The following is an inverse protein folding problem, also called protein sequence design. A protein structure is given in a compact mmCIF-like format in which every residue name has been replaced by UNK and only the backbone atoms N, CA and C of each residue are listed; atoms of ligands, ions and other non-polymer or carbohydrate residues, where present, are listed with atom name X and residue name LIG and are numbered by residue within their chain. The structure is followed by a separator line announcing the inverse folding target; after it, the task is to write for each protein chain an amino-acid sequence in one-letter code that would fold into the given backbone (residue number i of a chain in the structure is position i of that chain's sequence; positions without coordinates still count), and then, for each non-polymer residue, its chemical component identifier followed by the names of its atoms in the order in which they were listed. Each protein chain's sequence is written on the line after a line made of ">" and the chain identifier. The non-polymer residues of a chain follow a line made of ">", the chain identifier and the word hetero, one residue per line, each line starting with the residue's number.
data_IF_317417471379
#
_entry.id   IF_317417471379
#
_cell.length_a   1.000
_cell.length_b   1.000
_cell.length_c   1.000
_cell.angle_alpha   90.00
_cell.angle_beta   90.00
_cell.angle_gamma   90.00
#
_symmetry.space_group_name_H-M   'P 1'
#
loop_
_entity.id
_entity.type
_entity.pdbx_description
1 polymer ?
#
# COMPACT_ATOMS: atom_id res chain seq x y z
N UNK A 1 -13.27 12.16 -0.26
CA UNK A 1 -13.41 11.25 0.68
C UNK A 1 -13.35 11.33 1.85
N UNK A 2 -13.73 10.28 2.95
CA UNK A 2 -14.36 10.36 4.16
C UNK A 2 -13.93 10.81 5.45
N UNK A 3 -13.90 10.92 6.55
CA UNK A 3 -12.96 11.50 7.52
C UNK A 3 -12.35 10.37 8.19
N UNK A 4 -13.07 9.22 8.30
CA UNK A 4 -12.27 7.59 8.23
C UNK A 4 -11.85 7.31 6.68
N UNK A 5 -11.65 7.04 5.85
CA UNK A 5 -10.83 7.04 4.67
C UNK A 5 -9.43 7.81 4.93
N UNK A 6 -9.69 8.94 5.64
CA UNK A 6 -8.14 9.69 5.95
C UNK A 6 -7.09 9.04 7.17
N UNK A 7 -7.97 8.87 8.07
CA UNK A 7 -7.48 8.01 9.18
C UNK A 7 -6.69 6.65 8.72
N UNK A 8 -7.81 5.93 8.03
CA UNK A 8 -7.11 4.47 7.00
C UNK A 8 -5.92 4.78 6.79
N UNK A 9 -5.85 5.79 5.56
CA UNK A 9 -4.74 6.33 5.02
C UNK A 9 -3.30 6.60 5.99
N UNK A 10 -3.43 7.49 7.35
CA UNK A 10 -2.61 7.23 8.78
C UNK A 10 -2.40 6.28 8.82
N UNK A 11 -3.58 5.45 9.48
CA UNK A 11 -3.06 3.88 9.58
C UNK A 11 -2.04 3.19 8.74
N UNK A 12 -2.26 3.12 7.45
CA UNK A 12 -1.47 2.31 6.56
C UNK A 12 -0.34 3.00 6.54
N UNK A 13 -0.12 3.99 6.71
CA UNK A 13 1.12 4.46 6.58
C UNK A 13 2.06 4.48 7.74
N UNK A 14 1.31 4.58 9.02
CA UNK A 14 2.16 3.44 10.04
C UNK A 14 2.48 2.53 10.26
N UNK A 15 1.60 1.55 9.63
CA UNK A 15 1.72 0.64 9.81
C UNK A 15 2.79 0.16 8.77
N UNK A 16 3.04 0.55 7.59
CA UNK A 16 3.39 -0.19 6.60
C UNK A 16 5.18 0.27 6.83
N UNK A 17 5.75 2.02 7.74
CA UNK A 17 6.64 1.93 7.85
C UNK A 17 7.30 0.97 9.12
N UNK A 18 5.93 1.17 9.69
CA UNK A 18 6.13 0.28 11.05
C UNK A 18 7.03 -1.58 10.95
N UNK A 19 6.73 -1.96 9.83
CA UNK A 19 6.31 -3.02 9.19
C UNK A 19 7.97 -3.62 8.65
N UNK A 20 8.43 -2.11 7.68
CA UNK A 20 9.08 -2.17 7.40
C UNK A 20 10.88 -1.55 8.10
N UNK A 21 10.29 -0.40 8.88
CA UNK A 21 11.56 -0.66 9.89
C UNK A 21 11.77 -1.83 10.78
N UNK A 22 10.84 -2.70 11.16
CA UNK A 22 11.23 -3.94 11.70
C UNK A 22 12.07 -5.12 11.03
N UNK A 23 11.33 -5.08 9.61
CA UNK A 23 12.44 -5.90 8.62
C UNK A 23 13.65 -5.49 8.49
N UNK A 24 14.28 -3.87 8.72
CA UNK A 24 15.95 -3.65 8.20
C UNK A 24 16.57 -3.66 9.80
N UNK A 25 15.59 -3.37 10.67
CA UNK A 25 16.44 -3.46 12.11
C UNK A 25 16.53 -3.98 13.41
N UNK A 26 15.42 -5.26 12.97
CA UNK A 26 15.26 -6.31 13.90
C UNK A 26 15.60 -7.88 13.38
N UNK A 27 16.71 -8.04 13.44
CA UNK A 27 17.16 -9.27 12.98
C UNK A 27 16.32 -10.46 13.12
N UNK A 28 15.75 -10.55 14.70
CA UNK A 28 14.82 -11.79 14.76
C UNK A 28 13.38 -11.76 13.60
N UNK A 29 12.72 -10.76 13.37
CA UNK A 29 12.04 -10.49 12.19
C UNK A 29 12.46 -11.17 11.00
N UNK A 30 13.82 -10.52 10.20
CA UNK A 30 14.01 -11.00 9.06
C UNK A 30 14.59 -12.73 8.74
N UNK A 31 15.11 -12.99 10.09
CA UNK A 31 14.85 -14.87 10.06
C UNK A 31 14.09 -15.09 10.31
N UNK A 32 12.95 -14.59 11.25
CA UNK A 32 11.86 -15.51 11.18
C UNK A 32 10.81 -15.61 9.57
N UNK A 33 10.92 -14.58 8.78
CA UNK A 33 10.10 -14.29 7.83
C UNK A 33 11.16 -14.86 6.23
N UNK A 34 12.47 -15.68 6.84
CA UNK A 34 13.17 -16.08 5.59
C UNK A 34 13.68 -14.88 4.50
N UNK A 35 13.54 -13.80 5.15
CA UNK A 35 13.56 -12.45 4.04
C UNK A 35 14.93 -11.29 4.38
N UNK A 36 16.25 -12.15 4.15
CA UNK A 36 17.31 -12.03 4.28
C UNK A 36 17.96 -10.58 3.24
N UNK A 37 16.82 -10.09 2.63
CA UNK A 37 16.81 -9.08 1.80
C UNK A 37 16.14 -7.94 1.76
N UNK A 38 15.09 -8.13 2.77
CA UNK A 38 14.33 -6.85 2.82
C UNK A 38 12.54 -6.86 2.15
N UNK A 39 12.74 -7.60 0.99
CA UNK A 39 11.88 -7.65 -0.67
C UNK A 39 10.43 -7.66 -0.03
N UNK A 40 10.34 -8.72 1.11
CA UNK A 40 9.14 -9.02 1.19
C UNK A 40 7.92 -7.80 1.35
N UNK A 41 8.58 -6.85 2.02
CA UNK A 41 7.67 -5.70 2.33
C UNK A 41 7.26 -4.79 1.27
N UNK A 42 8.39 -4.60 0.16
CA UNK A 42 8.32 -4.03 -0.85
C UNK A 42 7.62 -4.55 -1.75
N UNK A 43 7.18 -6.31 -2.17
CA UNK A 43 6.96 -6.76 -3.21
C UNK A 43 5.77 -7.36 -2.75
N UNK A 44 5.67 -7.72 -2.16
CA UNK A 44 4.43 -8.55 -1.07
C UNK A 44 3.74 -7.94 0.05
N UNK A 45 3.97 -7.30 1.09
CA UNK A 45 3.52 -6.80 2.27
C UNK A 45 2.75 -5.53 2.15
N UNK A 46 3.46 -4.49 1.49
CA UNK A 46 3.14 -3.17 1.22
C UNK A 46 2.14 -3.14 0.04
N UNK A 47 2.22 -3.50 -0.96
CA UNK A 47 1.23 -4.07 -2.16
C UNK A 47 -0.07 -4.79 -1.97
N UNK A 48 -0.08 -5.76 -0.82
CA UNK A 48 -1.03 -6.69 -0.04
C UNK A 48 -1.75 -5.79 0.81
N UNK A 49 -1.41 -4.43 1.53
CA UNK A 49 -2.09 -3.59 2.77
C UNK A 49 -3.24 -2.76 1.82
N UNK A 50 -2.30 -2.23 0.45
CA UNK A 50 -2.90 -1.49 -0.20
C UNK A 50 -3.87 -2.13 -1.12
N UNK A 51 -4.01 -3.50 -1.10
CA UNK A 51 -5.40 -4.25 -2.20
C UNK A 51 -6.55 -4.44 -0.90
N UNK A 52 -6.06 -4.74 0.17
CA UNK A 52 -7.03 -5.27 1.26
C UNK A 52 -7.79 -3.68 1.68
N UNK A 53 -7.20 -2.90 2.27
CA UNK A 53 -7.56 -1.63 2.51
C UNK A 53 -8.44 -0.87 1.95
N UNK A 54 -8.45 -1.21 0.17
CA UNK A 54 -8.83 -0.71 -0.85
C UNK A 54 -10.10 -1.37 -0.79
N UNK A 55 -10.33 -3.21 -0.99
CA UNK A 55 -10.93 -3.41 -1.16
C UNK A 55 -12.62 -3.52 0.43
N UNK A 56 -11.87 -3.77 1.64
CA UNK A 56 -12.84 -2.68 2.82
C UNK A 56 -13.16 -2.02 2.55
N UNK A 57 -12.36 -0.61 1.94
CA UNK A 57 -12.91 0.39 1.41
C UNK A 57 -13.91 0.47 0.60
N UNK A 58 -13.76 0.16 -0.02
CA UNK A 58 -14.96 -0.19 -1.40
C UNK A 58 -16.49 -1.03 -0.92
N UNK A 59 -15.96 -1.56 -0.27
CA UNK A 59 -17.02 -2.47 0.08
C UNK A 59 -17.72 -1.95 1.09
N UNK A 60 -17.36 -1.26 2.09
CA UNK A 60 -17.87 0.09 2.91
C UNK A 60 -19.19 0.83 2.48
N UNK A 61 -18.05 1.72 1.46
CA UNK A 61 -17.94 2.99 0.89
C UNK A 61 -18.22 3.60 -0.52
N UNK A 62 -18.58 2.24 -1.27
CA UNK A 62 -18.55 2.50 -2.87
C UNK A 62 -17.49 2.84 -3.41
N UNK A 63 -17.40 2.66 -4.84
CA UNK A 63 -16.17 2.74 -5.61
C UNK A 63 -15.63 3.84 -6.00
N UNK A 64 -14.38 4.46 -5.67
CA UNK A 64 -13.49 5.37 -5.93
C UNK A 64 -12.77 5.97 -6.49
N UNK A 65 -12.15 6.25 -7.45
CA UNK A 65 -11.06 6.25 -8.63
C UNK A 65 -9.68 6.80 -7.66
N UNK A 66 -9.82 7.82 -6.65
CA UNK A 66 -9.00 8.93 -5.86
C UNK A 66 -8.82 7.80 -4.77
N UNK A 67 -9.34 6.42 -4.80
CA UNK A 67 -8.87 5.68 -3.16
C UNK A 67 -7.44 5.06 -3.26
N UNK A 68 -7.37 4.18 -4.64
CA UNK A 68 -6.66 3.85 -5.05
C UNK A 68 -4.64 4.66 -5.50
N UNK A 69 -5.70 5.25 -5.59
CA UNK A 69 -3.93 6.79 -6.49
C UNK A 69 -3.49 6.87 -4.61
N UNK A 70 -4.63 7.11 -4.05
CA UNK A 70 -4.30 7.86 -2.13
C UNK A 70 -3.21 6.63 -1.90
N UNK A 71 -3.67 5.52 -1.98
CA UNK A 71 -2.96 4.22 -1.22
C UNK A 71 -1.87 3.95 -1.81
N UNK A 72 -1.61 4.46 -3.13
CA UNK A 72 -0.70 3.80 -3.88
C UNK A 72 0.50 4.98 -3.47
N UNK A 73 0.14 6.24 -3.49
CA UNK A 73 0.76 7.38 -3.03
C UNK A 73 1.29 6.86 -1.66
N UNK A 74 0.51 6.85 -0.82
CA UNK A 74 0.82 6.46 0.90
C UNK A 74 1.94 5.67 0.73
N UNK A 75 1.58 4.41 0.00
CA UNK A 75 2.42 3.61 0.21
C UNK A 75 3.64 3.54 -0.39
N UNK A 76 3.94 4.67 -1.52
CA UNK A 76 5.70 4.87 -1.78
C UNK A 76 6.16 5.72 -0.82
N UNK A 77 5.37 6.63 -0.67
CA UNK A 77 5.73 7.68 0.63
C UNK A 77 6.45 6.61 1.96
N UNK A 78 5.44 5.69 2.27
CA UNK A 78 6.22 5.02 3.53
C UNK A 78 7.31 4.04 3.25
N UNK A 79 7.36 2.99 1.98
CA UNK A 79 8.58 2.83 1.66
C UNK A 79 9.61 3.23 1.40
N UNK A 80 9.86 4.80 0.92
CA UNK A 80 10.87 5.90 0.72
C UNK A 80 10.99 6.66 2.23
N UNK A 81 10.62 6.80 2.89
CA UNK A 81 10.77 7.26 4.42
C UNK A 81 11.04 5.57 5.26
N UNK A 82 10.96 4.56 4.81
CA UNK A 82 11.43 3.68 5.50
C UNK A 82 12.98 2.91 4.66
N UNK A 83 13.01 3.26 3.89
CA UNK A 83 13.97 2.88 2.96
C UNK A 83 15.06 4.59 2.00
N UNK A 84 15.19 5.35 3.04
CA UNK A 84 15.57 6.58 2.22
C UNK A 84 16.80 6.27 0.96
N UNK A 85 17.79 5.14 1.02
CA UNK A 85 19.05 4.82 0.71
C UNK A 85 18.41 4.26 -0.84
N UNK A 86 17.37 3.58 -0.56
CA UNK A 86 16.41 3.10 -1.91
C UNK A 86 16.34 3.89 -2.96
N UNK A 87 16.31 5.36 -2.56
CA UNK A 87 15.98 6.58 -3.54
C UNK A 87 17.26 7.26 -3.47
N UNK A 88 18.05 7.67 -4.52
CA UNK A 88 18.60 8.81 -4.19
C UNK A 88 17.82 10.00 -4.73
N UNK A 89 16.84 10.16 -4.23
CA UNK A 89 16.18 11.62 -4.54
C UNK A 89 17.05 13.21 -4.88
N UNK A 90 18.14 12.44 -5.63
CA UNK A 90 19.03 13.86 -6.12
C UNK A 90 19.32 13.88 -7.67
N UNK A 91 18.54 13.32 -8.87
CA UNK A 91 18.30 13.48 -9.91
C UNK A 91 16.97 12.97 -10.18
N UNK A 92 16.69 13.59 -11.96
CA UNK A 92 15.56 13.61 -12.20
C UNK A 92 15.31 11.96 -12.98
N UNK A 93 16.20 10.74 -13.02
CA UNK A 93 16.11 10.03 -13.17
C UNK A 93 15.37 8.68 -12.14
N UNK A 94 15.57 9.20 -10.85
CA UNK A 94 14.85 8.85 -9.13
C UNK A 94 13.31 8.99 -9.30
N UNK A 95 12.95 10.16 -10.24
CA UNK A 95 11.78 10.04 -9.96
C UNK A 95 10.64 8.94 -11.32
N UNK A 96 11.49 8.55 -11.92
CA UNK A 96 11.09 7.73 -13.37
C UNK A 96 10.81 6.23 -12.06
N UNK A 97 11.94 6.21 -11.50
CA UNK A 97 11.76 5.12 -10.55
C UNK A 97 10.92 5.08 -9.51
N UNK A 98 10.14 5.88 -8.93
CA UNK A 98 9.39 6.68 -8.12
C UNK A 98 7.68 5.72 -8.63
N UNK A 99 8.10 6.70 -9.78
CA UNK A 99 6.30 6.46 -10.83
C UNK A 99 6.48 5.32 -10.93
N UNK A 100 7.22 4.07 -11.44
CA UNK A 100 6.93 2.88 -11.64
C UNK A 100 6.90 1.93 -10.08
N UNK A 101 7.50 2.30 -9.23
CA UNK A 101 7.10 1.53 -7.71
C UNK A 101 5.63 2.23 -7.26
N UNK A 102 5.09 3.38 -7.57
CA UNK A 102 3.91 4.16 -7.31
C UNK A 102 2.89 3.51 -8.22
N UNK A 103 3.28 2.95 -9.29
CA UNK A 103 2.27 2.08 -10.14
C UNK A 103 2.40 0.81 -9.95
N UNK A 104 3.49 0.04 -9.57
CA UNK A 104 2.93 -1.39 -9.22
C UNK A 104 2.38 -1.35 -7.54
N UNK A 105 2.66 -0.03 -6.65
CA UNK A 105 1.36 -0.07 -5.67
C UNK A 105 0.03 0.10 -6.54
N UNK A 106 -0.38 0.71 -6.93
CA UNK A 106 -1.56 1.32 -7.77
C UNK A 106 -2.58 -0.04 -8.22
N UNK A 107 -1.79 -1.00 -9.35
CA UNK A 107 -2.54 -2.06 -9.67
C UNK A 107 -3.01 -2.89 -8.56
N UNK A 108 -2.17 -3.08 -7.56
CA UNK A 108 -3.17 -3.79 -6.37
C UNK A 108 -4.57 -3.59 -5.95
N UNK A 109 -3.92 -2.06 -5.56
CA UNK A 109 -5.11 -0.72 -4.93
C UNK A 109 -6.01 -0.92 -6.05
N UNK A 110 -6.15 -0.66 -7.10
CA UNK A 110 -7.40 -0.55 -8.11
C UNK A 110 -8.05 -1.86 -8.03
N UNK A 111 -7.09 -2.55 -8.25
CA UNK A 111 -8.01 -4.52 -8.34
C UNK A 111 -9.09 -4.66 -7.06
N UNK A 112 -8.11 -4.33 -6.03
CA UNK A 112 -8.83 -4.48 -3.99
C UNK A 112 -10.25 -3.27 -4.34
N UNK A 113 -9.78 -2.13 -4.91
CA UNK A 113 -11.61 -1.06 -5.30
C UNK A 113 -12.20 -1.82 -6.13
N UNK A 114 -12.07 -2.67 -6.76
CA UNK A 114 -12.86 -2.74 -7.96
C UNK A 114 -14.05 -4.35 -7.21
N UNK A 115 -12.70 -5.46 -6.96
CA UNK A 115 -13.19 -6.42 -5.91
C UNK A 115 -14.82 -6.23 -4.73
N UNK A 116 -13.94 -4.91 -3.80
CA UNK A 116 -14.84 -4.35 -3.19
C UNK A 116 -15.84 -4.10 -3.40
N UNK A 117 -15.52 -3.20 -4.73
CA UNK A 117 -17.09 -2.87 -5.31
C UNK A 117 -18.14 -3.96 -5.78
N UNK A 118 -17.71 -4.84 -6.29
CA UNK A 118 -18.33 -5.98 -7.18
C UNK A 118 -18.97 -6.53 -6.01
N UNK A 119 -18.52 -6.77 -4.59
CA UNK A 119 -19.11 -7.55 -4.06
C UNK A 119 -20.09 -6.72 -2.81
N UNK A 120 -19.91 -5.38 -2.76
CA UNK A 120 -21.19 -4.72 -2.20
C UNK A 120 -22.32 -4.70 -3.59
N UNK A 121 -22.08 -4.59 -4.61
CA UNK A 121 -22.70 -4.55 -5.92
C UNK A 121 -24.10 -5.81 -5.45
N UNK A 122 -23.10 -7.34 -5.45
CA UNK A 122 -23.65 -8.42 -5.49
C UNK A 122 -24.60 -8.68 -4.18
N UNK A 123 -24.03 -8.27 -3.18
CA UNK A 123 -24.88 -7.87 -1.87
C UNK A 123 -26.42 -7.79 -1.99
N UNK A 124 -25.82 -6.08 -2.37
CA UNK A 124 -27.71 -5.07 -2.33
C UNK A 124 -28.20 -6.16 -3.37
N UNK A 125 -28.09 -6.91 -4.72
CA UNK A 125 -28.94 -7.86 -5.61
C UNK A 125 -29.17 -8.82 -4.81
N UNK A 126 -29.01 -9.08 -3.72
CA UNK A 126 -29.40 -10.25 -2.93
C UNK A 126 -30.37 -10.17 -1.75
N UNK A 127 -30.39 -8.82 -1.50
CA UNK A 127 -31.00 -8.28 -0.28
C UNK A 127 -30.86 -8.22 1.20
#
# INVERSE_FOLDING_TARGET
>A
MRRAEWILLLVVFVVQVGYQFLLFHVDAMRTMIDDEKGLSGMFIVLPLVAYVCAMVSAYRWGFRFWRPVLLAVVTTIAFVVSVPEAFGLTSPRDWGDLAVFTLMYFVPAIVGECIGALIRRWRSALG
#
